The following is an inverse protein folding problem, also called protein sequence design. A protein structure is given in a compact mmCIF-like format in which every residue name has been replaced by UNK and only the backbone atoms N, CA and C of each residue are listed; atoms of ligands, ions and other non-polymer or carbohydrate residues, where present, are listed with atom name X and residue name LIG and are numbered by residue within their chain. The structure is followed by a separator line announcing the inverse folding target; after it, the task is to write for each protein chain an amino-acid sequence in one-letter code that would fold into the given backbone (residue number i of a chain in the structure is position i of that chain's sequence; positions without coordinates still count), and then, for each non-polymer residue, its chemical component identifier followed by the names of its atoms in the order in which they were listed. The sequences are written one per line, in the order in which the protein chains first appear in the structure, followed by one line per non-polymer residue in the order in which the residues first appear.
data_IF_307860341451
#
_entry.id   IF_307860341451
#
_cell.length_a   1.000
_cell.length_b   1.000
_cell.length_c   1.000
_cell.angle_alpha   90.00
_cell.angle_beta   90.00
_cell.angle_gamma   90.00
#
_symmetry.space_group_name_H-M   'P 1'
#
loop_
_entity.id
_entity.type
_entity.pdbx_description
1 polymer ?
#
# COMPACT_ATOMS: atom_id res chain seq x y z
N UNK A 1 14.03 -16.51 -7.91
CA UNK A 1 13.51 -15.80 -8.75
C UNK A 1 14.78 -15.50 -10.06
N UNK A 2 14.34 -15.21 -10.95
CA UNK A 2 15.61 -14.47 -12.14
C UNK A 2 16.05 -13.30 -11.02
N UNK A 3 17.04 -12.70 -10.97
CA UNK A 3 17.30 -11.14 -10.58
C UNK A 3 17.45 -10.52 -11.63
N UNK A 4 18.07 -10.75 -12.67
CA UNK A 4 18.08 -9.60 -13.70
C UNK A 4 17.49 -10.11 -15.20
N UNK A 5 17.27 -9.54 -15.95
CA UNK A 5 16.66 -9.91 -17.72
C UNK A 5 17.85 -10.75 -17.94
N UNK A 6 18.67 -10.44 -17.96
CA UNK A 6 20.09 -12.04 -18.81
C UNK A 6 19.42 -13.13 -18.13
N UNK A 7 19.44 -13.04 -16.87
CA UNK A 7 19.41 -14.23 -16.01
C UNK A 7 17.37 -15.09 -16.57
N UNK A 8 17.09 -14.04 -16.26
CA UNK A 8 15.36 -14.71 -17.04
C UNK A 8 15.35 -16.20 -17.91
N UNK A 9 15.02 -16.60 -17.30
CA UNK A 9 15.24 -18.35 -17.97
C UNK A 9 13.54 -18.21 -18.84
N UNK A 10 12.35 -17.58 -18.98
CA UNK A 10 11.19 -17.28 -19.56
C UNK A 10 10.89 -16.37 -20.62
N UNK A 11 12.23 -15.29 -20.75
CA UNK A 11 12.61 -14.58 -21.79
C UNK A 11 13.11 -14.98 -23.07
N UNK A 12 12.98 -14.57 -24.16
CA UNK A 12 14.11 -15.14 -25.54
C UNK A 12 14.67 -13.87 -25.34
N UNK A 13 16.23 -14.12 -26.26
CA UNK A 13 17.26 -12.93 -26.60
C UNK A 13 16.62 -11.83 -26.79
N UNK A 14 16.00 -11.37 -27.57
CA UNK A 14 15.24 -10.28 -27.82
C UNK A 14 14.44 -9.70 -27.06
N UNK A 15 13.99 -10.42 -26.22
CA UNK A 15 12.88 -9.93 -25.18
C UNK A 15 14.08 -9.08 -23.65
N UNK A 16 15.00 -9.93 -23.62
CA UNK A 16 16.35 -9.48 -22.41
C UNK A 16 16.82 -8.54 -22.96
N UNK A 17 17.33 -8.07 -24.29
CA UNK A 17 18.03 -7.31 -24.53
C UNK A 17 16.78 -5.81 -24.54
N UNK A 18 15.17 -5.90 -24.64
CA UNK A 18 14.57 -4.92 -24.66
C UNK A 18 14.46 -4.68 -23.42
N UNK A 19 14.26 -5.90 -22.29
CA UNK A 19 13.97 -5.64 -21.00
C UNK A 19 15.46 -4.90 -20.16
N UNK A 20 16.49 -5.15 -20.31
CA UNK A 20 17.50 -4.75 -20.15
C UNK A 20 17.45 -3.13 -20.43
N UNK A 21 17.45 -2.59 -22.10
CA UNK A 21 17.24 -1.30 -22.11
C UNK A 21 16.72 -0.74 -21.85
N UNK A 22 15.35 -1.06 -21.11
CA UNK A 22 14.09 -0.79 -20.58
C UNK A 22 14.78 -0.14 -19.05
N UNK A 23 15.35 -1.09 -18.71
CA UNK A 23 15.94 -0.98 -17.41
C UNK A 23 16.51 -0.04 -16.93
N UNK A 24 17.74 0.12 -17.82
CA UNK A 24 19.14 1.38 -18.28
C UNK A 24 18.22 2.82 -18.24
N UNK A 25 17.28 2.29 -19.23
CA UNK A 25 16.60 3.89 -19.36
C UNK A 25 15.25 4.13 -18.43
N UNK A 26 14.96 3.17 -18.35
CA UNK A 26 13.86 3.55 -16.82
C UNK A 26 14.62 3.92 -15.62
N UNK A 27 15.73 3.49 -15.68
CA UNK A 27 16.09 3.56 -14.01
C UNK A 27 17.45 4.10 -13.54
N UNK A 28 18.07 4.67 -15.08
CA UNK A 28 19.60 5.76 -14.88
C UNK A 28 20.52 5.10 -13.92
N UNK A 29 20.36 3.78 -13.47
CA UNK A 29 21.10 2.92 -12.30
C UNK A 29 21.44 1.59 -12.43
N UNK A 30 22.57 1.32 -12.18
CA UNK A 30 23.23 0.11 -12.55
C UNK A 30 21.91 -1.21 -11.08
N UNK A 31 21.77 -2.16 -11.68
CA UNK A 31 20.91 -3.28 -11.18
C UNK A 31 21.58 -3.92 -9.75
N UNK A 32 22.75 -4.02 -9.81
CA UNK A 32 23.54 -4.61 -9.21
C UNK A 32 24.16 -3.82 -8.26
N UNK A 33 23.58 -2.26 -7.44
CA UNK A 33 23.85 -1.20 -6.96
C UNK A 33 23.80 -2.20 -5.49
N UNK A 34 24.84 -1.51 -5.01
CA UNK A 34 25.07 -2.16 -3.24
C UNK A 34 24.45 -1.03 -2.47
N UNK A 35 23.24 -1.63 -1.54
CA UNK A 35 23.17 -0.86 -0.23
C UNK A 35 24.21 -0.13 0.21
N UNK A 36 23.79 1.34 0.60
CA UNK A 36 24.84 2.32 1.46
C UNK A 36 23.80 2.85 2.58
N UNK A 37 24.49 3.10 3.23
CA UNK A 37 23.90 4.09 4.24
C UNK A 37 23.34 5.34 4.01
N UNK A 38 23.45 5.75 2.74
CA UNK A 38 23.01 6.97 2.31
C UNK A 38 21.96 6.39 1.47
N UNK A 39 21.41 5.33 0.95
CA UNK A 39 20.61 4.75 0.43
C UNK A 39 19.61 4.63 1.24
N UNK A 40 19.70 3.92 2.66
CA UNK A 40 18.72 3.87 3.75
C UNK A 40 18.53 5.65 4.37
N UNK A 41 19.04 6.52 4.66
CA UNK A 41 18.81 7.88 4.40
C UNK A 41 17.76 8.55 3.30
N UNK A 42 17.68 8.08 2.44
CA UNK A 42 17.00 8.62 1.45
C UNK A 42 16.02 7.87 1.50
N UNK A 43 15.61 6.13 1.45
CA UNK A 43 14.58 5.95 1.94
C UNK A 43 13.49 6.66 2.97
N UNK A 44 13.86 6.91 3.62
CA UNK A 44 13.60 6.73 5.27
C UNK A 44 13.04 8.54 5.81
N UNK A 45 13.96 9.25 5.17
CA UNK A 45 13.46 10.56 5.27
C UNK A 45 12.95 11.14 4.20
N UNK A 46 12.35 10.20 3.44
CA UNK A 46 10.96 10.95 2.04
C UNK A 46 9.76 10.79 3.00
N UNK A 47 8.99 11.51 2.87
CA UNK A 47 7.96 12.13 3.26
C UNK A 47 6.73 11.02 3.03
N UNK A 48 7.54 10.95 1.73
CA UNK A 48 5.84 10.10 1.00
C UNK A 48 6.21 8.49 1.03
N UNK A 49 7.33 7.97 1.30
CA UNK A 49 7.59 6.47 2.19
C UNK A 49 6.87 6.35 3.43
N UNK A 50 6.77 7.78 4.00
CA UNK A 50 6.54 7.40 5.29
C UNK A 50 5.02 7.45 5.42
N UNK A 51 4.69 8.26 4.55
CA UNK A 51 2.78 8.68 4.35
C UNK A 51 2.47 6.73 3.95
N UNK A 52 3.12 6.60 3.15
CA UNK A 52 3.30 5.21 2.36
C UNK A 52 2.83 4.13 3.90
N UNK A 53 4.23 4.09 4.48
CA UNK A 53 4.40 2.82 5.39
C UNK A 53 3.39 3.19 6.40
N UNK A 54 3.00 4.36 6.47
CA UNK A 54 1.26 4.83 7.83
C UNK A 54 0.30 3.96 7.64
N UNK A 55 0.18 4.38 5.85
CA UNK A 55 -1.11 3.75 5.93
C UNK A 55 -1.08 1.99 4.89
N UNK A 56 0.46 2.01 5.06
CA UNK A 56 0.09 0.33 5.20
C UNK A 56 -0.12 -0.50 6.78
N UNK A 57 0.88 0.52 7.40
CA UNK A 57 0.19 0.43 9.25
C UNK A 57 -1.07 -0.37 9.78
N UNK A 58 -1.34 0.63 8.85
CA UNK A 58 -3.66 1.19 9.45
C UNK A 58 -3.93 0.00 8.58
N UNK A 59 -3.87 -0.34 7.67
CA UNK A 59 -4.29 -1.41 6.33
C UNK A 59 -4.29 -2.59 7.31
N UNK A 60 -2.48 -2.93 7.58
CA UNK A 60 -2.64 -4.03 8.30
C UNK A 60 -3.39 -4.25 9.33
N UNK A 61 -3.59 -3.41 10.64
CA UNK A 61 -4.14 -3.55 11.71
C UNK A 61 -5.88 -4.35 10.90
N UNK A 62 -6.17 -3.55 10.03
CA UNK A 62 -7.75 -4.39 9.59
C UNK A 62 -7.62 -5.26 9.11
N UNK A 63 -6.56 -5.49 8.47
CA UNK A 63 -6.17 -6.95 7.35
C UNK A 63 -6.32 -8.33 8.23
N UNK A 64 -5.48 -8.12 9.31
CA UNK A 64 -4.99 -8.81 10.14
C UNK A 64 -5.65 -9.00 11.02
N UNK A 65 -6.49 -7.85 11.54
CA UNK A 65 -7.52 -7.95 12.55
C UNK A 65 -8.77 -9.29 12.36
N UNK A 66 -9.14 -8.77 10.78
CA UNK A 66 -10.20 -8.89 9.98
C UNK A 66 -10.00 -11.01 9.84
N UNK A 67 -8.56 -10.95 9.51
CA UNK A 67 -8.00 -12.16 9.37
C UNK A 67 -8.26 -13.43 10.26
N UNK A 68 -7.97 -12.93 11.76
CA UNK A 68 -7.98 -13.36 13.04
C UNK A 68 -9.52 -13.57 13.27
N UNK A 69 -10.19 -12.28 13.15
CA UNK A 69 -11.64 -12.22 13.99
C UNK A 69 -13.01 -12.44 13.33
N UNK A 70 -12.80 -12.41 11.99
CA UNK A 70 -13.70 -12.82 11.46
C UNK A 70 -14.92 -13.62 11.54
N UNK A 71 -14.37 -14.96 11.82
CA UNK A 71 -15.34 -16.25 12.17
C UNK A 71 -16.21 -15.84 13.16
N UNK A 72 -15.45 -15.40 14.21
CA UNK A 72 -16.29 -14.81 15.78
C UNK A 72 -16.81 -13.86 15.62
N UNK A 73 -16.61 -12.47 14.17
CA UNK A 73 -17.95 -11.20 14.02
C UNK A 73 -18.98 -12.13 13.21
N UNK A 74 -18.91 -13.16 12.62
CA UNK A 74 -19.81 -14.21 12.10
C UNK A 74 -21.08 -14.94 12.79
N UNK A 75 -20.28 -15.41 13.83
CA UNK A 75 -20.41 -16.01 15.05
C UNK A 75 -21.60 -15.42 15.55
N UNK A 76 -21.28 -14.08 15.94
CA UNK A 76 -22.51 -13.16 16.10
C UNK A 76 -23.71 -12.49 15.59
N UNK A 77 -23.37 -13.30 14.71
CA UNK A 77 -24.90 -13.17 13.59
C UNK A 77 -25.76 -14.01 13.70
N UNK A 78 -25.38 -14.90 14.74
CA UNK A 78 -26.04 -16.20 15.31
C UNK A 78 -26.20 -17.51 14.50
N UNK A 79 -24.56 -17.55 13.42
CA UNK A 79 -24.43 -18.68 12.69
C UNK A 79 -23.49 -19.48 14.03
N UNK A 80 -23.65 -20.82 13.46
CA UNK A 80 -22.44 -21.88 14.21
C UNK A 80 -21.41 -21.85 13.58
N UNK A 81 -20.49 -22.21 14.94
CA UNK A 81 -19.08 -21.96 14.21
C UNK A 81 -18.48 -22.34 12.87
N UNK A 82 -19.36 -23.68 12.63
CA UNK A 82 -18.83 -24.16 11.17
C UNK A 82 -19.50 -23.23 10.54
N UNK A 83 -20.59 -22.81 10.17
CA UNK A 83 -21.33 -22.06 9.26
C UNK A 83 -20.39 -20.85 9.18
N UNK A 84 -20.09 -20.33 10.42
CA UNK A 84 -19.42 -18.59 10.37
C UNK A 84 -18.20 -18.78 9.75
N UNK A 85 -17.49 -20.02 9.65
CA UNK A 85 -16.14 -20.40 8.95
C UNK A 85 -16.46 -20.26 7.51
N UNK A 86 -17.45 -21.24 7.09
CA UNK A 86 -17.62 -21.06 5.85
C UNK A 86 -18.15 -20.08 5.00
N UNK A 87 -19.07 -19.08 6.04
CA UNK A 87 -19.58 -17.60 5.14
C UNK A 87 -18.61 -16.42 5.22
N UNK A 88 -17.15 -16.97 5.67
CA UNK A 88 -16.10 -16.07 5.68
C UNK A 88 -15.22 -16.44 4.39
N UNK A 89 -15.02 -17.36 3.94
CA UNK A 89 -14.85 -17.57 2.47
C UNK A 89 -15.10 -16.93 1.58
N UNK A 90 -16.18 -16.63 1.33
CA UNK A 90 -17.08 -15.90 -0.01
C UNK A 90 -16.38 -14.08 -0.28
N UNK A 91 -16.32 -13.19 0.84
CA UNK A 91 -15.69 -12.03 1.43
C UNK A 91 -14.13 -12.13 0.91
N UNK A 92 -13.53 -13.35 1.41
CA UNK A 92 -11.99 -13.66 0.70
C UNK A 92 -12.11 -13.79 -0.40
N UNK A 93 -12.85 -14.39 -1.20
CA UNK A 93 -12.53 -14.82 -2.76
C UNK A 93 -12.92 -13.60 -3.61
N UNK A 94 -13.89 -12.77 -3.05
CA UNK A 94 -14.14 -11.64 -3.47
C UNK A 94 -12.91 -10.90 -3.40
N UNK A 95 -12.70 -10.22 -2.15
CA UNK A 95 -10.96 -9.66 -1.89
C UNK A 95 -10.27 -9.45 -3.00
N UNK A 96 -9.97 -11.18 -2.79
CA UNK A 96 -9.03 -11.52 -4.06
C UNK A 96 -9.08 -11.20 -5.21
N UNK A 97 -10.20 -11.20 -6.12
CA UNK A 97 -10.69 -11.06 -7.11
C UNK A 97 -10.56 -9.71 -7.69
N UNK A 98 -10.55 -8.60 -6.61
CA UNK A 98 -11.00 -7.17 -6.90
C UNK A 98 -9.64 -6.59 -6.54
N UNK A 99 -8.45 -7.37 -5.44
CA UNK A 99 -7.18 -6.98 -4.85
C UNK A 99 -6.34 -7.17 -6.30
N UNK A 100 -6.73 -8.07 -6.90
CA UNK A 100 -6.19 -8.33 -8.57
C UNK A 100 -6.46 -7.27 -9.45
N UNK A 101 -7.61 -7.03 -9.97
CA UNK A 101 -7.87 -5.69 -10.55
C UNK A 101 -8.09 -4.63 -9.99
N UNK A 102 -7.64 -4.24 -8.97
CA UNK A 102 -7.08 -3.28 -8.32
C UNK A 102 -5.94 -3.00 -8.24
N UNK A 103 -4.70 -3.77 -8.27
CA UNK A 103 -3.57 -4.00 -8.88
C UNK A 103 -3.34 -3.31 -10.01
N UNK A 104 -3.75 -4.30 -10.95
CA UNK A 104 -3.79 -3.77 -12.59
C UNK A 104 -4.54 -2.77 -12.77
N UNK A 105 -5.30 -2.23 -12.16
CA UNK A 105 -6.19 -0.84 -12.64
C UNK A 105 -4.76 0.46 -12.06
N UNK A 106 -4.54 0.29 -10.92
CA UNK A 106 -3.95 1.36 -10.66
C UNK A 106 -2.31 1.30 -11.42
N UNK A 107 -2.09 0.26 -11.83
CA UNK A 107 -0.89 0.19 -12.67
C UNK A 107 -0.79 1.08 -13.81
N UNK A 108 -1.78 0.32 -14.34
CA UNK A 108 -2.41 1.06 -16.00
C UNK A 108 -2.22 2.41 -15.61
N UNK A 109 -3.07 3.03 -14.18
CA UNK A 109 -3.46 4.53 -14.25
C UNK A 109 -2.27 5.03 -14.21
N UNK A 110 -1.36 4.81 -13.60
CA UNK A 110 -0.44 5.25 -12.58
C UNK A 110 -0.70 6.44 -11.38
N UNK A 111 -2.05 5.91 -11.39
CA UNK A 111 -2.74 6.77 -9.89
C UNK A 111 -3.10 5.64 -8.38
N UNK A 112 -2.11 5.64 -8.37
CA UNK A 112 -1.84 4.49 -6.86
C UNK A 112 -2.63 4.86 -5.76
N UNK A 113 -2.23 6.66 -5.55
CA UNK A 113 -3.00 6.91 -4.14
C UNK A 113 -4.80 7.10 -4.51
N UNK A 114 -5.04 7.44 -5.87
CA UNK A 114 -6.47 7.41 -5.85
C UNK A 114 -7.30 6.27 -5.90
N UNK A 115 -7.02 4.86 -6.09
CA UNK A 115 -7.09 3.80 -6.16
C UNK A 115 -7.02 3.29 -4.51
N UNK A 116 -6.33 3.39 -3.83
CA UNK A 116 -6.14 3.53 -2.35
C UNK A 116 -7.01 4.06 -1.52
N UNK A 117 -7.54 5.73 -1.63
CA UNK A 117 -8.18 5.95 -0.99
C UNK A 117 -9.75 5.98 -1.31
N UNK A 118 -10.29 5.03 -2.49
CA UNK A 118 -11.23 4.93 -3.09
C UNK A 118 -11.20 3.72 -2.24
N UNK A 119 -10.72 2.71 -2.49
CA UNK A 119 -11.03 1.02 -1.97
C UNK A 119 -11.30 1.56 -0.26
N UNK A 120 -10.38 2.02 0.31
CA UNK A 120 -10.39 2.41 1.66
C UNK A 120 -11.61 3.06 2.19
N UNK A 121 -12.00 4.13 1.31
CA UNK A 121 -13.35 4.64 1.62
C UNK A 121 -14.21 4.05 1.91
N UNK A 122 -14.39 2.70 0.42
CA UNK A 122 -15.40 1.41 0.57
C UNK A 122 -15.22 1.06 2.24
N UNK A 123 -13.97 0.46 2.93
CA UNK A 123 -13.82 0.41 4.06
C UNK A 123 -14.19 1.09 5.02
N UNK A 124 -14.49 2.12 5.16
CA UNK A 124 -14.60 3.29 6.05
C UNK A 124 -16.65 2.78 6.01
N UNK A 125 -17.18 2.76 4.93
CA UNK A 125 -18.52 2.38 4.97
C UNK A 125 -19.16 1.25 5.81
N UNK A 126 -18.08 0.18 4.97
CA UNK A 126 -17.89 -1.16 6.09
C UNK A 126 -18.36 -1.12 7.31
N UNK A 127 -16.96 -0.25 7.54
CA UNK A 127 -16.88 -0.39 9.44
C UNK A 127 -17.88 0.53 9.90
N UNK A 128 -18.36 1.51 9.42
CA UNK A 128 -19.59 2.14 9.83
C UNK A 128 -20.67 1.28 9.79
N UNK A 129 -21.09 0.91 8.81
CA UNK A 129 -22.45 -0.53 9.08
C UNK A 129 -22.35 -1.42 10.25
N UNK A 130 -20.85 -1.70 10.56
CA UNK A 130 -20.34 -3.26 11.14
C UNK A 130 -20.80 -2.24 12.47
N UNK A 131 -20.73 -0.63 12.60
CA UNK A 131 -20.62 -0.10 14.20
C UNK A 131 -21.80 0.21 14.75
N UNK A 132 -22.92 0.43 13.33
CA UNK A 132 -24.34 1.00 14.15
C UNK A 132 -25.39 0.43 13.37
N UNK A 133 -25.37 -0.66 12.71
CA UNK A 133 -26.53 -1.18 12.07
C UNK A 133 -26.25 -2.35 12.87
N UNK A 134 -27.50 -3.03 13.46
CA UNK A 134 -27.85 -4.39 14.24
C UNK A 134 -28.47 -5.50 13.26
N UNK A 135 -28.82 -5.23 12.17
CA UNK A 135 -29.39 -6.12 11.26
C UNK A 135 -28.54 -7.13 10.56
N UNK A 136 -28.50 -8.46 10.71
CA UNK A 136 -27.35 -9.39 10.27
C UNK A 136 -27.15 -9.66 9.22
N UNK A 137 -28.12 -9.08 7.65
CA UNK A 137 -27.60 -9.92 6.49
C UNK A 137 -26.87 -8.30 6.54
N UNK A 138 -27.33 -7.07 6.91
CA UNK A 138 -26.86 -6.00 6.41
C UNK A 138 -25.23 -6.13 6.74
N UNK A 139 -24.91 -6.34 8.05
CA UNK A 139 -23.76 -6.76 8.87
C UNK A 139 -22.79 -7.70 8.09
N UNK A 140 -23.12 -9.07 7.42
CA UNK A 140 -23.00 -9.43 6.24
C UNK A 140 -22.21 -8.88 5.48
N UNK A 141 -23.41 -8.23 4.26
CA UNK A 141 -22.60 -7.53 3.22
C UNK A 141 -21.70 -6.38 3.67
N UNK A 142 -21.63 -5.82 4.99
CA UNK A 142 -20.68 -4.81 5.58
C UNK A 142 -19.38 -5.52 5.32
N UNK A 143 -19.34 -6.68 5.83
CA UNK A 143 -18.04 -7.45 5.95
C UNK A 143 -17.37 -7.34 4.10
N UNK A 144 -17.99 -7.67 3.11
CA UNK A 144 -17.66 -7.57 1.83
C UNK A 144 -16.89 -6.29 1.67
N UNK A 145 -17.83 -5.29 1.71
CA UNK A 145 -17.51 -3.70 1.82
C UNK A 145 -15.94 -3.89 2.57
N UNK A 146 -15.56 -4.38 3.76
CA UNK A 146 -14.42 -3.91 4.48
C UNK A 146 -13.22 -5.13 3.81
N UNK A 147 -13.66 -6.23 3.74
CA UNK A 147 -12.70 -6.97 2.87
C UNK A 147 -11.60 -6.63 1.69
N UNK A 148 -12.85 -6.13 0.55
CA UNK A 148 -12.99 -5.71 -0.77
C UNK A 148 -12.21 -4.12 -0.86
N UNK A 149 -12.32 -3.00 0.37
CA UNK A 149 -11.73 -2.35 0.63
C UNK A 149 -10.47 -2.10 1.07
N UNK A 150 -10.11 -3.29 2.25
CA UNK A 150 -9.17 -3.15 2.94
C UNK A 150 -7.84 -4.05 2.35
N UNK A 151 -8.12 -5.42 1.27
CA UNK A 151 -7.10 -6.20 1.29
C UNK A 151 -6.31 -5.61 0.04
N UNK A 152 -6.97 -4.66 -1.19
CA UNK A 152 -6.21 -3.91 -1.56
C UNK A 152 -4.84 -3.26 -1.65
N UNK A 153 -5.26 -2.54 0.08
CA UNK A 153 -4.47 -1.45 0.25
C UNK A 153 -3.13 -1.84 0.75
N UNK A 154 -2.83 -2.94 1.32
CA UNK A 154 -1.15 -3.37 1.95
C UNK A 154 -0.17 -3.31 0.11
N UNK A 155 -0.21 -4.42 -0.63
CA UNK A 155 0.22 -4.07 -1.93
C UNK A 155 0.16 -2.91 -2.68
N UNK A 156 -0.55 -2.02 -2.53
CA UNK A 156 -0.98 -0.99 -3.30
C UNK A 156 0.06 0.42 -2.51
N UNK A 157 -0.13 0.12 -0.95
CA UNK A 157 0.47 1.30 -0.44
C UNK A 157 2.01 1.01 -0.31
N UNK A 158 2.75 -0.51 -0.27
CA UNK A 158 3.95 -0.89 -0.65
C UNK A 158 4.21 -0.44 -2.22
N UNK A 159 3.23 -0.81 -3.32
CA UNK A 159 4.18 -0.50 -4.37
C UNK A 159 4.00 1.43 -4.76
N UNK A 160 3.19 1.96 -4.01
CA UNK A 160 3.52 3.25 -4.73
C UNK A 160 4.27 3.90 -3.83
N UNK A 161 4.82 3.41 -2.55
CA UNK A 161 6.25 3.88 -2.09
C UNK A 161 7.37 3.46 -2.99
N UNK A 162 7.21 2.15 -3.20
CA UNK A 162 8.41 1.88 -4.27
C UNK A 162 8.92 2.81 -5.85
N UNK A 163 7.49 2.86 -6.04
CA UNK A 163 7.72 3.68 -7.43
C UNK A 163 8.17 4.99 -7.69
N UNK A 164 7.72 5.28 -6.04
CA UNK A 164 8.45 7.04 -5.55
C UNK A 164 9.40 6.61 -4.90
N UNK A 165 10.52 5.81 -5.19
CA UNK A 165 11.86 5.91 -5.01
C UNK A 165 12.41 5.41 -6.01
N UNK A 166 13.52 6.22 -6.08
CA UNK A 166 14.40 5.97 -7.72
C UNK A 166 15.62 5.57 -7.12
N UNK A 167 16.15 4.27 -7.80
CA UNK A 167 17.15 3.44 -7.99
C UNK A 167 16.99 2.26 -7.53
N UNK A 168 17.56 0.98 -8.11
CA UNK A 168 17.25 -0.36 -7.17
C UNK A 168 17.72 -0.68 -5.59
N UNK A 169 18.67 0.46 -5.42
CA UNK A 169 19.22 0.18 -3.52
C UNK A 169 17.80 0.83 -2.90
N UNK A 170 17.47 2.08 -3.46
CA UNK A 170 16.43 3.05 -2.09
C UNK A 170 15.11 1.95 -2.53
N UNK A 171 14.82 1.42 -3.78
CA UNK A 171 13.91 0.89 -3.80
C UNK A 171 13.71 -0.46 -3.03
N UNK A 172 14.77 -1.28 -2.54
CA UNK A 172 15.08 -2.29 -1.86
C UNK A 172 14.93 -2.09 -0.16
N UNK A 173 15.55 -0.53 -0.15
CA UNK A 173 15.51 -0.58 1.62
C UNK A 173 13.87 0.34 1.84
N UNK A 174 13.23 0.67 1.00
CA UNK A 174 11.91 1.29 0.77
C UNK A 174 11.13 0.29 1.23
N UNK A 175 10.89 -0.73 0.45
CA UNK A 175 10.76 -2.42 0.63
C UNK A 175 10.42 -2.65 2.14
N UNK A 176 12.25 -2.48 2.23
CA UNK A 176 11.79 -3.29 3.30
C UNK A 176 11.78 -2.29 4.90
N UNK A 177 11.99 -0.97 4.46
CA UNK A 177 10.97 -0.46 5.50
C UNK A 177 9.86 -0.21 5.97
N UNK A 178 8.68 -0.06 4.82
CA UNK A 178 7.36 -0.02 4.58
C UNK A 178 6.82 -1.43 4.72
N UNK A 179 7.29 -2.30 4.97
CA UNK A 179 6.87 -3.88 5.41
C UNK A 179 7.53 -3.64 6.73
N UNK A 180 8.36 -3.71 7.52
CA UNK A 180 8.59 -3.87 8.42
C UNK A 180 7.83 -2.83 9.50
N UNK A 181 7.30 -1.91 9.31
CA UNK A 181 6.14 -0.57 9.83
C UNK A 181 5.00 -0.98 10.05
N UNK A 182 4.67 -1.27 8.47
CA UNK A 182 3.58 -1.97 8.06
C UNK A 182 2.68 -3.68 9.36
N UNK A 183 3.85 -4.24 9.46
CA UNK A 183 3.62 -5.76 9.73
C UNK A 183 3.32 -5.37 11.35
N UNK A 184 3.93 -4.34 12.06
CA UNK A 184 3.48 -3.70 13.16
C UNK A 184 2.37 -3.58 13.66
N UNK A 185 1.68 -3.14 12.46
CA UNK A 185 -0.15 -3.31 12.64
C UNK A 185 -0.77 -4.43 12.37
N UNK A 186 -0.09 -5.48 12.36
CA UNK A 186 -0.83 -7.05 12.74
C UNK A 186 -0.66 -7.02 14.08
N UNK A 187 0.79 -6.55 14.91
CA UNK A 187 0.52 -6.52 16.40
C UNK A 187 -0.17 -6.11 17.43
N UNK A 188 -0.79 -4.56 16.86
CA UNK A 188 -2.11 -4.03 17.29
C UNK A 188 -2.93 -4.46 16.98
N UNK A 189 -3.44 -5.65 15.73
CA UNK A 189 -4.55 -6.34 15.42
C UNK A 189 -5.10 -6.73 16.45
N UNK A 190 -4.37 -7.93 17.28
CA UNK A 190 -4.37 -8.71 18.48
C UNK A 190 -5.37 -7.91 19.49
N UNK A 191 -5.02 -6.81 19.63
CA UNK A 191 -5.97 -6.12 21.07
C UNK A 191 -6.74 -5.30 20.27
N UNK A 192 -7.25 -5.62 18.70
CA UNK A 192 -8.36 -4.60 18.73
C UNK A 192 -9.65 -4.86 19.02
N UNK A 193 -10.13 -6.45 18.89
CA UNK A 193 -11.12 -7.22 19.32
C UNK A 193 -10.87 -8.33 20.17
N UNK A 194 -11.48 -7.47 21.42
CA UNK A 194 -11.21 -8.25 22.86
C UNK A 194 -13.05 -8.93 23.36
N UNK A 195 -12.64 -9.51 24.07
CA UNK A 195 -13.83 -10.57 24.37
C UNK A 195 -14.68 -9.53 25.07
N UNK A 196 -14.35 -9.22 26.05
CA UNK A 196 -15.13 -8.22 26.69
C UNK A 196 -15.99 -6.84 26.04
N UNK A 197 -15.34 -7.44 24.57
CA UNK A 197 -16.67 -6.04 23.97
C UNK A 197 -17.50 -7.19 23.07
N UNK A 198 -17.45 -8.43 23.57
CA UNK A 198 -17.96 -9.02 22.82
C UNK A 198 -19.96 -9.01 22.89
N UNK A 199 -20.65 -9.23 22.05
CA UNK A 199 -20.95 -9.71 21.17
C UNK A 199 -20.89 -8.53 20.02
N UNK A 200 -20.42 -7.56 20.00
CA UNK A 200 -21.33 -6.30 19.11
C UNK A 200 -19.45 -5.85 18.29
N UNK A 201 -18.56 -6.07 19.53
CA UNK A 201 -17.44 -5.66 19.01
C UNK A 201 -17.13 -4.10 18.64
N UNK A 202 -17.71 -2.99 19.31
CA UNK A 202 -18.09 -1.50 18.92
C UNK A 202 -16.65 -0.94 19.20
N UNK A 203 -15.88 -1.40 19.95
CA UNK A 203 -14.56 -0.93 20.00
C UNK A 203 -13.75 -1.56 19.18
N UNK A 204 -13.70 -2.42 18.94
CA UNK A 204 -13.02 -2.98 17.07
C UNK A 204 -13.45 -2.26 16.42
N UNK A 205 -14.28 -2.28 16.10
CA UNK A 205 -15.14 -1.42 14.50
C UNK A 205 -15.00 -0.10 14.92
N UNK A 206 -14.70 0.79 16.12
CA UNK A 206 -14.51 1.83 16.23
C UNK A 206 -13.07 2.06 15.87
N UNK A 207 -11.93 1.54 16.44
CA UNK A 207 -10.29 1.39 16.37
C UNK A 207 -10.50 1.44 14.38
N UNK A 208 -10.58 0.51 14.04
CA UNK A 208 -10.47 -0.12 12.68
C UNK A 208 -11.55 1.04 11.60
N UNK A 209 -12.25 1.42 12.14
CA UNK A 209 -13.02 2.85 11.86
C UNK A 209 -12.32 4.13 11.37
N UNK A 210 -11.44 4.58 12.49
CA UNK A 210 -11.09 5.61 12.63
C UNK A 210 -9.59 5.16 11.66
N UNK A 211 -8.89 4.10 11.71
CA UNK A 211 -7.81 3.93 10.94
C UNK A 211 -7.86 3.72 9.16
N UNK A 212 -9.18 3.61 8.87
CA UNK A 212 -9.52 3.64 7.63
C UNK A 212 -10.04 4.70 7.48
N UNK A 213 -10.55 5.90 7.99
CA UNK A 213 -10.29 7.36 8.26
C UNK A 213 -8.96 7.87 7.97
N UNK A 214 -8.25 7.44 8.91
CA UNK A 214 -6.51 7.97 8.58
C UNK A 214 -6.54 7.52 7.23
N UNK A 215 -6.66 6.52 6.84
CA UNK A 215 -6.06 5.72 5.39
C UNK A 215 -6.10 6.14 4.08
N UNK A 216 -7.74 6.98 4.67
CA UNK A 216 -8.14 7.73 3.34
C UNK A 216 -7.44 9.68 3.76
N UNK A 217 -7.32 9.49 4.80
CA UNK A 217 -6.43 11.03 5.05
C UNK A 217 -4.87 10.72 4.13
N UNK A 218 -4.45 10.21 4.68
CA UNK A 218 -3.20 10.06 4.69
C UNK A 218 -2.74 9.58 2.86
N UNK A 219 -4.18 8.92 2.27
CA UNK A 219 -3.90 8.31 0.99
C UNK A 219 -4.33 10.03 -0.20
N UNK A 220 -5.06 11.08 0.61
CA UNK A 220 -5.55 12.21 -0.27
C UNK A 220 -3.94 12.96 0.13
N UNK A 221 -3.48 13.13 1.14
CA UNK A 221 -2.11 13.91 1.55
C UNK A 221 -1.32 13.21 0.85
N UNK A 222 -0.76 12.34 1.02
CA UNK A 222 0.19 11.51 -0.25
C UNK A 222 -0.32 12.10 -1.89
N UNK A 223 -1.63 12.14 -2.29
CA UNK A 223 -2.13 12.77 -3.44
C UNK A 223 -1.72 14.10 -3.91
N UNK A 224 -2.07 14.82 -2.94
CA UNK A 224 -1.76 16.22 -3.03
C UNK A 224 -0.59 16.22 -2.81
N UNK A 225 0.33 15.66 -1.78
CA UNK A 225 2.11 15.80 -1.71
C UNK A 225 2.20 15.59 -3.01
N UNK A 226 2.37 14.67 -3.85
CA UNK A 226 3.07 14.02 -5.10
C UNK A 226 2.59 15.10 -6.00
N UNK A 227 1.05 15.79 -6.41
CA UNK A 227 0.91 16.75 -7.33
C UNK A 227 1.80 17.85 -7.13
N UNK A 228 1.32 18.53 -5.70
CA UNK A 228 2.10 19.68 -5.56
C UNK A 228 3.34 19.53 -5.86
N UNK A 229 4.92 18.65 -5.65
CA UNK A 229 5.83 18.62 -5.81
C UNK A 229 6.06 18.36 -7.33
N UNK A 230 5.27 17.74 -7.97
CA UNK A 230 5.30 17.48 -9.31
C UNK A 230 5.16 18.82 -10.08
N UNK A 231 4.13 19.74 -10.25
CA UNK A 231 3.89 20.38 -10.37
C UNK A 231 4.74 22.21 -10.08
N UNK A 232 5.65 21.82 -8.90
CA UNK A 232 6.62 22.73 -8.76
C UNK A 232 8.14 22.64 -9.29
N UNK A 233 8.50 21.11 -9.77
CA UNK A 233 9.37 20.57 -10.32
C UNK A 233 8.93 21.03 -12.03
N UNK A 234 7.91 20.74 -12.62
CA UNK A 234 7.85 21.39 -14.11
C UNK A 234 7.21 22.68 -13.81
N UNK A 235 7.85 23.91 -12.74
CA UNK A 235 7.84 25.19 -12.83
C UNK A 235 9.57 25.89 -12.59
N UNK A 236 9.91 24.37 -12.83
CA UNK A 236 11.41 24.97 -12.35
C UNK A 236 12.28 25.21 -10.83
N UNK A 237 11.08 25.44 -10.00
CA UNK A 237 11.34 25.75 -8.55
C UNK A 237 12.44 24.95 -7.46
N UNK A 238 12.64 23.88 -8.71
CA UNK A 238 13.66 22.90 -7.86
C UNK A 238 14.93 22.39 -8.74
N UNK A 239 14.97 23.24 -9.32
CA UNK A 239 16.01 23.34 -10.74
C UNK A 239 17.62 23.93 -9.71
N UNK A 240 17.56 24.75 -8.34
CA UNK A 240 18.45 25.24 -8.28
C UNK A 240 18.95 23.56 -7.25
N UNK A 241 18.21 22.32 -7.18
CA UNK A 241 19.26 21.17 -6.78
C UNK A 241 20.16 20.45 -7.20
N UNK A 242 19.95 21.19 -8.57
CA UNK A 242 21.42 20.72 -9.66
C UNK A 242 22.49 21.46 -9.89
N UNK A 243 22.64 23.41 -9.53
CA UNK A 243 23.61 23.84 -9.21
C UNK A 243 24.53 23.55 -8.29
N UNK A 244 25.73 23.48 -8.83
CA UNK A 244 27.07 22.75 -8.50
C UNK A 244 27.35 21.21 -8.25
N UNK A 245 26.11 20.33 -8.60
CA UNK A 245 26.68 19.25 -8.53
C UNK A 245 26.88 18.95 -9.74
N UNK A 246 28.14 17.67 -10.33
CA UNK A 246 28.91 17.03 -11.01
C UNK A 246 27.44 15.92 -11.77
N UNK A 247 27.63 15.27 -12.83
CA UNK A 247 26.68 14.68 -13.74
C UNK A 247 26.66 12.92 -12.87
N UNK A 248 27.71 12.76 -12.07
CA UNK A 248 27.31 11.64 -11.31
C UNK A 248 26.29 11.95 -9.64
N UNK A 249 26.84 12.68 -9.30
CA UNK A 249 25.82 13.81 -8.01
C UNK A 249 24.78 13.68 -8.28
N UNK A 250 24.14 14.38 -9.46
CA UNK A 250 23.03 14.74 -9.87
C UNK A 250 22.31 13.33 -10.03
N UNK A 251 22.75 12.45 -10.18
CA UNK A 251 22.16 11.02 -10.80
C UNK A 251 21.94 10.57 -9.22
N UNK A 252 22.72 10.39 -8.35
CA UNK A 252 22.59 10.56 -6.56
C UNK A 252 21.34 11.18 -6.33
N UNK A 253 20.92 12.21 -6.73
CA UNK A 253 19.55 12.78 -6.18
C UNK A 253 18.34 11.54 -6.03
N UNK A 254 18.30 10.99 -6.88
CA UNK A 254 17.50 9.69 -6.97
C UNK A 254 15.87 10.41 -7.32
N UNK A 255 15.20 10.37 -6.39
CA UNK A 255 13.45 11.38 -6.31
C UNK A 255 13.35 12.43 -6.34
N UNK A 256 14.51 13.10 -5.58
CA UNK A 256 14.95 14.56 -5.54
C UNK A 256 15.13 15.47 -6.42
N UNK A 257 15.54 14.55 -8.11
CA UNK A 257 16.13 15.38 -9.37
C UNK A 257 15.23 15.87 -9.57
N UNK A 258 14.66 16.93 -10.23
CA UNK A 258 13.76 18.06 -10.83
C UNK A 258 13.09 17.10 -11.69
N UNK A 259 13.58 16.36 -12.68
CA UNK A 259 12.75 15.26 -13.95
C UNK A 259 12.54 14.15 -13.42
N UNK A 260 12.59 13.97 -12.27
CA UNK A 260 11.73 12.61 -11.49
C UNK A 260 10.22 13.03 -11.68
N UNK A 261 9.54 11.96 -12.00
CA UNK A 261 7.73 12.66 -11.80
C UNK A 261 6.90 11.19 -10.27
N UNK A 262 6.52 11.84 -9.87
CA UNK A 262 5.93 11.05 -8.62
C UNK A 262 4.90 10.40 -9.12
N UNK A 263 4.68 9.27 -9.14
CA UNK A 263 3.39 8.67 -9.18
C UNK A 263 1.98 9.48 -8.12
N UNK A 264 0.92 9.58 -8.46
CA UNK A 264 0.17 10.21 -7.95
C UNK A 264 -1.11 9.01 -6.87
#
# INVERSE_FOLDING_TARGET
MPTDPKTAWFLNEHEKRIAAERLVREHRADPAEKVEWRHVKLAVMNVHNYTCAIGFFLINITVQGLSVFLPTILNDLGWTNTKAQLYSVPPYVCACVVAVAVAYGSDKSRQRGIWLAAFSGLAVIGFAILRWVSQPNIRYMAVFFVTVGAFPGGPGFLSWAINNSAGPAVRAVTSGYVVTLGTIGGIVATWTYIPSDAPKYHTGHTINLGGQIATVCLAIFGILFCVWENRARAAGKRDHRLEGLTEEEQEHLGNRHPRFHLWT
#
